data_IF_743212733601
#
_entry.id   IF_743212733601
#
_cell.length_a   1.000
_cell.length_b   1.000
_cell.length_c   1.000
_cell.angle_alpha   90.00
_cell.angle_beta   90.00
_cell.angle_gamma   90.00
#
_symmetry.space_group_name_H-M   'P 1'
#
loop_
_entity.id
_entity.type
_entity.pdbx_description
1 polymer ?
#
# COMPACT_ATOMS: atom_id res chain seq x y z
N UNK A 1 3.76 21.26 14.55
CA UNK A 1 4.61 21.38 13.82
C UNK A 1 3.95 19.93 12.53
N UNK A 2 4.59 20.32 11.13
CA UNK A 2 4.10 19.75 10.50
C UNK A 2 4.31 17.66 10.92
N UNK A 3 3.35 17.34 10.39
CA UNK A 3 3.50 15.57 10.35
C UNK A 3 4.74 15.56 8.94
N UNK A 4 5.81 14.50 9.38
CA UNK A 4 6.34 13.78 8.17
C UNK A 4 6.03 12.62 7.48
N UNK A 5 6.73 12.17 6.92
CA UNK A 5 5.90 11.12 6.40
C UNK A 5 5.92 9.33 7.15
N UNK A 6 7.64 10.11 7.92
CA UNK A 6 7.52 8.72 8.89
C UNK A 6 7.02 8.54 10.07
N UNK A 7 6.87 9.88 10.64
CA UNK A 7 5.62 10.02 12.10
C UNK A 7 4.16 9.51 11.49
N UNK A 8 3.94 10.27 10.21
CA UNK A 8 2.61 9.40 10.06
C UNK A 8 2.60 8.21 10.00
N UNK A 9 3.36 7.40 9.18
CA UNK A 9 3.40 5.90 9.75
C UNK A 9 3.57 5.73 10.96
N UNK A 10 4.40 6.02 11.85
CA UNK A 10 4.10 5.64 13.46
C UNK A 10 2.92 5.45 13.51
N UNK A 11 2.44 6.99 13.33
CA UNK A 11 1.23 6.71 13.80
C UNK A 11 -0.13 6.03 13.31
N UNK A 12 0.05 5.45 12.26
CA UNK A 12 -0.63 4.65 11.39
C UNK A 12 -0.82 3.21 12.02
N UNK A 13 0.85 3.03 12.09
CA UNK A 13 1.11 1.58 12.74
C UNK A 13 0.63 1.82 14.20
N UNK A 14 0.73 2.78 15.11
CA UNK A 14 0.53 2.77 16.31
C UNK A 14 -1.09 2.51 16.71
N UNK A 15 -1.74 2.98 15.80
CA UNK A 15 -3.35 3.06 15.46
C UNK A 15 -3.68 1.40 14.94
N UNK A 16 -3.22 0.62 14.13
CA UNK A 16 -3.39 -0.29 13.83
C UNK A 16 -2.85 -1.46 15.15
N UNK A 17 -1.83 -1.35 15.46
CA UNK A 17 -1.46 -2.39 16.65
C UNK A 17 -2.68 -2.20 17.80
N UNK A 18 -3.21 -1.03 18.12
CA UNK A 18 -4.19 -1.15 18.61
C UNK A 18 -5.74 -1.36 18.89
N UNK A 19 -5.99 -1.79 17.48
CA UNK A 19 -7.02 -1.84 16.96
C UNK A 19 -8.02 -0.35 16.35
N UNK A 20 -7.45 0.34 16.72
CA UNK A 20 -8.46 1.68 16.34
C UNK A 20 -8.80 2.17 15.30
N UNK A 21 -8.68 1.30 14.21
CA UNK A 21 -8.47 1.28 12.62
C UNK A 21 -9.69 0.46 12.26
N UNK A 22 -9.97 -0.94 13.14
CA UNK A 22 -10.67 -1.83 12.23
C UNK A 22 -12.79 -1.04 11.99
N UNK A 23 -12.88 -0.56 13.41
CA UNK A 23 -14.93 -0.28 12.45
C UNK A 23 -14.54 0.45 11.59
N UNK A 24 -13.30 1.23 11.43
CA UNK A 24 -13.48 2.40 10.35
C UNK A 24 -13.32 1.41 8.76
N UNK A 25 -12.00 0.91 9.09
CA UNK A 25 -11.64 0.00 7.81
C UNK A 25 -12.27 -0.68 7.27
N UNK A 26 -13.55 -1.59 8.53
CA UNK A 26 -14.89 -2.37 8.03
C UNK A 26 -15.82 -1.87 7.20
N UNK A 27 -16.18 -0.62 7.54
CA UNK A 27 -17.31 0.12 7.28
C UNK A 27 -16.82 0.79 6.08
N UNK A 28 -15.31 1.22 5.68
CA UNK A 28 -14.97 1.26 4.10
C UNK A 28 -14.45 0.30 2.96
N UNK A 29 -14.94 -1.30 3.78
CA UNK A 29 -14.61 -2.39 2.95
C UNK A 29 -13.29 -2.77 2.99
N UNK A 30 -12.15 -2.25 2.96
CA UNK A 30 -10.96 -1.90 3.57
C UNK A 30 -10.50 -3.73 3.69
N UNK A 31 -10.05 -4.67 2.75
CA UNK A 31 -9.36 -5.77 3.27
C UNK A 31 -8.04 -5.87 3.64
N UNK A 32 -7.53 -5.47 2.94
CA UNK A 32 -6.06 -5.30 3.37
C UNK A 32 -5.72 -3.54 3.14
N UNK A 33 -4.79 -3.47 4.20
CA UNK A 33 -3.86 -2.41 4.32
C UNK A 33 -2.54 -2.22 4.72
N UNK A 34 -1.66 -1.74 4.13
CA UNK A 34 -0.09 -1.84 3.85
C UNK A 34 0.51 -0.57 3.89
N UNK A 35 1.88 0.15 4.49
CA UNK A 35 2.44 0.98 4.07
C UNK A 35 4.03 0.11 2.82
N UNK A 36 4.42 1.05 1.99
CA UNK A 36 5.40 0.78 0.78
C UNK A 36 6.23 1.75 0.57
N UNK A 37 7.17 1.70 -0.05
CA UNK A 37 7.74 2.55 -0.60
C UNK A 37 8.79 3.18 0.21
N UNK A 38 9.35 4.55 0.55
CA UNK A 38 10.43 5.29 1.05
C UNK A 38 10.15 4.99 2.46
N UNK A 39 8.78 5.18 3.08
CA UNK A 39 8.56 5.38 4.48
C UNK A 39 8.91 4.24 5.12
N UNK A 40 8.81 3.21 4.43
CA UNK A 40 9.01 1.83 5.00
C UNK A 40 10.83 1.10 5.15
N UNK A 41 11.48 1.96 4.59
CA UNK A 41 12.96 1.84 4.24
C UNK A 41 13.81 2.29 6.19
N UNK A 42 15.01 1.24 6.45
CA UNK A 42 15.25 1.73 7.59
C UNK A 42 16.39 2.93 6.84
N UNK A 43 16.51 3.49 8.49
CA UNK A 43 17.08 4.93 8.15
C UNK A 43 18.36 4.89 7.79
N UNK A 44 18.84 5.85 6.58
CA UNK A 44 19.63 5.46 5.96
C UNK A 44 19.45 6.47 4.13
N UNK A 45 18.45 6.38 3.87
CA UNK A 45 17.60 6.65 2.23
C UNK A 45 17.46 8.57 3.26
N UNK A 46 17.18 9.26 2.29
CA UNK A 46 16.67 10.90 3.04
C UNK A 46 15.65 10.31 3.07
N UNK A 47 14.82 11.78 4.18
CA UNK A 47 13.83 11.74 4.68
C UNK A 47 12.61 11.58 3.67
N UNK A 48 11.36 10.71 4.10
CA UNK A 48 10.08 9.99 2.72
C UNK A 48 9.66 11.41 2.59
N UNK A 49 9.50 11.75 1.24
CA UNK A 49 8.76 13.23 1.15
C UNK A 49 6.78 12.83 1.22
N UNK A 50 6.66 11.24 0.50
CA UNK A 50 5.36 10.93 0.90
C UNK A 50 4.84 9.90 1.45
N UNK A 51 3.93 9.51 1.96
CA UNK A 51 3.81 7.83 2.41
C UNK A 51 2.61 6.93 1.67
N UNK A 52 3.69 6.32 1.33
CA UNK A 52 2.71 5.10 0.24
C UNK A 52 2.15 4.18 0.67
N UNK A 53 0.41 4.47 0.61
CA UNK A 53 -0.35 2.78 1.44
C UNK A 53 -0.99 2.37 0.08
N UNK A 54 -0.55 1.23 0.25
CA UNK A 54 -1.70 -0.35 -0.45
C UNK A 54 -2.46 -0.75 0.27
N UNK A 55 -3.78 -0.91 -0.36
CA UNK A 55 -5.14 -1.16 0.10
C UNK A 55 -5.58 -1.83 -0.86
N UNK A 56 -6.29 -2.81 -0.51
CA UNK A 56 -7.25 -3.74 -1.41
C UNK A 56 -8.67 -3.65 -0.64
N UNK A 57 -9.85 -3.58 -1.28
CA UNK A 57 -11.10 -2.87 -0.90
C UNK A 57 -11.84 -4.52 -1.23
N UNK A 58 -12.56 -4.72 -0.38
CA UNK A 58 -14.13 -5.92 -0.21
C UNK A 58 -15.30 -4.99 -1.16
N UNK A 59 -15.88 -5.02 -2.43
CA UNK A 59 -16.60 -4.38 -2.60
C UNK A 59 -16.26 -3.16 -3.78
N UNK A 60 -17.11 -1.97 -3.64
CA UNK A 60 -17.13 -0.59 -4.28
C UNK A 60 -15.51 -0.15 -3.38
N UNK A 61 -14.98 0.73 -4.53
CA UNK A 61 -13.70 1.44 -3.84
C UNK A 61 -14.28 2.50 -3.36
N UNK A 62 -13.82 2.79 -2.28
CA UNK A 62 -14.12 3.69 -1.28
C UNK A 62 -12.92 4.73 -0.95
N UNK A 63 -12.38 5.03 -2.62
CA UNK A 63 -10.52 5.97 -2.14
C UNK A 63 -10.64 7.32 -1.49
N UNK A 64 -11.92 7.95 -1.82
CA UNK A 64 -11.81 9.22 -0.98
C UNK A 64 -11.98 9.15 0.35
N UNK A 65 -12.91 8.62 0.35
CA UNK A 65 -13.09 8.61 1.88
C UNK A 65 -12.13 7.73 2.61
N UNK A 66 -11.52 7.24 2.23
CA UNK A 66 -9.98 6.21 3.43
C UNK A 66 -9.10 7.54 3.11
N UNK A 67 -8.74 8.33 2.03
CA UNK A 67 -7.74 9.01 2.00
C UNK A 67 -8.45 10.21 3.07
N UNK A 68 -9.14 10.30 3.03
CA UNK A 68 -9.73 11.56 4.05
C UNK A 68 -9.60 11.63 5.59
N UNK A 69 -9.58 9.55 5.65
CA UNK A 69 -9.53 9.56 7.27
C UNK A 69 -8.24 8.88 7.59
N UNK A 70 -7.50 8.57 6.13
CA UNK A 70 -6.07 8.77 6.75
C UNK A 70 -5.45 10.43 7.13
N UNK A 71 -5.56 11.15 6.13
CA UNK A 71 -5.21 12.24 6.44
C UNK A 71 -5.46 12.65 7.70
N UNK A 72 -6.74 12.61 8.49
CA UNK A 72 -7.32 12.87 9.70
C UNK A 72 -6.77 12.31 10.69
N UNK A 73 -6.36 10.95 10.60
CA UNK A 73 -5.51 9.96 11.36
C UNK A 73 -4.24 10.59 11.91
N UNK A 74 -3.30 10.77 10.66
CA UNK A 74 -1.70 11.17 10.73
C UNK A 74 -1.61 12.49 11.05
N UNK A 75 -2.94 13.60 10.42
CA UNK A 75 -2.39 15.00 10.30
C UNK A 75 -1.37 15.54 8.57
N UNK A 76 -1.31 14.30 8.17
CA UNK A 76 -0.17 14.07 6.83
C UNK A 76 -1.08 13.90 5.42
N UNK A 77 -0.91 15.01 4.46
CA UNK A 77 -1.47 15.31 3.01
C UNK A 77 -0.97 14.63 1.94
N UNK A 78 0.12 14.63 2.17
CA UNK A 78 1.19 13.83 1.17
C UNK A 78 1.03 12.10 1.48
N UNK A 79 -0.21 11.79 0.83
CA UNK A 79 -0.44 10.22 0.99
C UNK A 79 -0.94 10.05 -0.18
N UNK A 80 -0.21 9.04 -0.81
CA UNK A 80 -0.43 8.23 -2.30
C UNK A 80 -0.77 6.84 -2.06
N UNK A 81 -2.33 6.80 -2.55
CA UNK A 81 -2.74 5.50 -2.03
C UNK A 81 -3.05 4.46 -3.38
N UNK A 82 -2.35 2.95 -3.37
CA UNK A 82 -2.26 2.42 -4.46
C UNK A 82 -3.40 1.47 -4.34
N UNK A 83 -4.62 1.00 -4.77
CA UNK A 83 -5.59 0.40 -4.89
C UNK A 83 -4.34 -0.97 -5.33
N UNK A 84 -4.56 -2.17 -5.08
CA UNK A 84 -3.96 -3.59 -5.22
C UNK A 84 -5.19 -4.71 -5.65
N UNK A 85 -5.79 -4.12 -6.52
CA UNK A 85 -6.73 -5.40 -7.23
C UNK A 85 -6.21 -6.33 -8.04
N UNK A 86 -5.05 -6.55 -8.91
CA UNK A 86 -4.59 -7.50 -9.19
C UNK A 86 -4.60 -7.40 -10.49
N UNK A 87 -4.44 -6.62 -11.08
CA UNK A 87 -4.72 -5.66 -12.58
C UNK A 87 -3.20 -5.61 -13.12
N UNK A 88 -2.27 -5.08 -11.87
CA UNK A 88 -1.08 -4.17 -11.90
C UNK A 88 -0.07 -4.77 -11.71
N UNK A 89 0.51 -5.81 -12.51
CA UNK A 89 1.38 -6.88 -11.44
C UNK A 89 2.83 -6.39 -10.99
N UNK A 90 3.30 -5.57 -11.54
CA UNK A 90 4.45 -4.69 -10.95
C UNK A 90 3.89 -3.86 -9.68
N UNK A 91 3.03 -3.10 -9.70
CA UNK A 91 2.26 -2.18 -8.75
C UNK A 91 2.07 -3.15 -7.30
N UNK A 92 1.61 -4.14 -7.61
CA UNK A 92 0.77 -5.14 -7.09
C UNK A 92 2.04 -5.48 -5.99
N UNK A 93 3.00 -5.68 -6.69
CA UNK A 93 4.23 -7.08 -6.16
C UNK A 93 4.53 -6.03 -5.29
N UNK A 94 5.17 -4.63 -5.51
CA UNK A 94 5.90 -3.76 -4.69
C UNK A 94 5.41 -3.06 -3.54
N UNK A 95 4.25 -2.87 -3.96
CA UNK A 95 3.22 -2.25 -2.92
C UNK A 95 2.42 -3.41 -1.56
N UNK A 96 2.22 -4.68 -2.55
CA UNK A 96 2.38 -5.82 -0.97
C UNK A 96 3.69 -6.30 -0.93
N UNK A 97 4.41 -6.29 -0.88
CA UNK A 97 6.17 -6.11 -0.28
C UNK A 97 6.29 -5.40 0.58
N UNK A 98 5.55 -4.35 0.91
CA UNK A 98 5.91 -3.23 2.25
C UNK A 98 5.35 -3.75 3.49
N UNK A 99 5.19 -3.37 4.27
CA UNK A 99 4.64 -3.29 5.51
C UNK A 99 3.25 -3.41 5.88
N UNK A 100 2.64 -4.97 6.32
CA UNK A 100 1.49 -4.87 6.82
C UNK A 100 0.79 -4.14 7.70
N UNK A 101 -0.17 -3.22 7.94
CA UNK A 101 -0.94 -2.78 8.98
C UNK A 101 -2.58 -3.18 9.37
N UNK A 102 -3.02 -3.74 8.13
CA UNK A 102 -4.17 -4.17 8.41
C UNK A 102 -4.43 -5.37 7.24
N UNK A 103 -5.04 -6.32 8.19
CA UNK A 103 -5.67 -7.62 7.07
C UNK A 103 -7.18 -7.83 8.04
N UNK A 104 -8.48 -7.80 7.26
CA UNK A 104 -9.70 -8.35 7.85
C UNK A 104 -9.79 -9.78 8.00
N UNK A 105 -8.68 -10.39 7.20
CA UNK A 105 -9.15 -12.11 7.60
C UNK A 105 -7.67 -12.37 8.05
N UNK A 106 -7.22 -13.33 9.14
CA UNK A 106 -5.98 -13.72 9.26
C UNK A 106 -5.08 -14.44 8.18
N UNK A 107 -3.89 -13.58 7.73
CA UNK A 107 -3.32 -14.54 6.75
C UNK A 107 -3.84 -13.99 5.27
N UNK A 108 -4.68 -12.86 5.25
CA UNK A 108 -5.19 -12.62 4.00
C UNK A 108 -4.60 -11.57 3.33
N UNK A 109 -3.28 -11.05 4.15
CA UNK A 109 -1.97 -10.53 3.46
C UNK A 109 -0.97 -11.16 2.83
N UNK A 110 -0.66 -12.37 3.62
CA UNK A 110 0.53 -13.19 3.24
C UNK A 110 -0.14 -14.03 1.60
N UNK A 111 -1.75 -14.07 1.92
CA UNK A 111 -1.83 -14.76 0.43
C UNK A 111 -2.02 -13.76 -0.65
N UNK A 112 -2.22 -12.69 -0.46
CA UNK A 112 -1.92 -11.71 -1.62
C UNK A 112 -0.79 -11.33 -1.94
N UNK A 113 -0.21 -11.00 -1.08
CA UNK A 113 1.61 -11.13 -1.63
C UNK A 113 2.07 -12.30 -2.84
N UNK A 114 1.87 -13.51 -1.79
CA UNK A 114 2.39 -14.82 -2.74
C UNK A 114 1.66 -14.66 -3.96
N UNK A 115 0.37 -13.65 -4.39
CA UNK A 115 0.13 -13.82 -5.46
C UNK A 115 0.23 -13.02 -6.35
N UNK A 116 0.90 -11.66 -5.90
CA UNK A 116 1.00 -10.74 -6.65
C UNK A 116 2.79 -11.01 -7.20
N UNK A 117 3.36 -11.53 -6.35
CA UNK A 117 4.65 -11.80 -6.03
C UNK A 117 4.93 -12.73 -7.63
N UNK A 118 3.74 -14.25 -7.96
CA UNK A 118 3.31 -14.48 -8.83
C UNK A 118 2.94 -14.23 -10.01
N UNK A 119 2.23 -13.01 -9.95
CA UNK A 119 1.53 -12.49 -11.26
C UNK A 119 2.47 -11.73 -11.70
N UNK A 120 3.82 -11.11 -11.35
CA UNK A 120 4.80 -10.48 -11.29
C UNK A 120 5.48 -11.14 -12.22
N UNK A 121 5.74 -12.51 -11.33
CA UNK A 121 6.84 -13.38 -12.34
C UNK A 121 6.57 -14.08 -13.72
N UNK A 122 5.37 -14.08 -13.55
CA UNK A 122 4.43 -14.73 -14.46
C UNK A 122 4.34 -13.39 -16.18
N UNK A 123 3.85 -12.39 -15.51
CA UNK A 123 4.63 -11.72 -16.95
C UNK A 123 5.47 -10.50 -16.73
N UNK A 124 6.76 -11.36 -16.56
CA UNK A 124 7.37 -10.48 -16.53
C UNK A 124 8.23 -10.63 -17.97
N UNK A 125 8.02 -11.94 -18.87
CA UNK A 125 8.31 -12.03 -20.42
C UNK A 125 7.76 -10.75 -20.85
N UNK A 126 6.67 -10.42 -20.71
CA UNK A 126 5.57 -9.71 -21.30
C UNK A 126 6.50 -7.71 -21.42
N UNK A 127 6.80 -7.89 -20.48
CA UNK A 127 7.69 -6.40 -20.24
C UNK A 127 8.68 -6.54 -20.37
N UNK A 128 10.05 -7.97 -20.45
CA UNK A 128 11.14 -8.21 -21.38
C UNK A 128 10.95 -7.56 -22.84
N UNK A 129 9.59 -8.44 -23.76
CA UNK A 129 9.72 -7.79 -24.63
C UNK A 129 8.97 -6.68 -24.98
N UNK A 130 8.28 -5.55 -24.26
CA UNK A 130 8.42 -4.63 -24.77
C UNK A 130 9.44 -3.62 -24.18
N UNK A 131 10.40 -3.63 -23.23
CA UNK A 131 11.46 -3.07 -23.59
C UNK A 131 12.01 -3.35 -24.47
N UNK A 132 12.31 -4.41 -25.14
CA UNK A 132 12.93 -4.80 -26.31
C UNK A 132 12.43 -3.97 -27.61
N UNK A 133 10.98 -4.03 -27.70
CA UNK A 133 10.71 -3.18 -28.57
C UNK A 133 10.53 -1.39 -28.62
N UNK A 134 10.85 -1.00 -27.36
CA UNK A 134 11.48 0.69 -27.00
C UNK A 134 12.45 0.57 -27.14
N UNK A 135 13.39 0.11 -27.22
CA UNK A 135 15.15 0.00 -27.34
C UNK A 135 15.23 -0.55 -29.05
N UNK A 136 14.47 -1.07 -29.42
CA UNK A 136 14.60 -1.12 -30.93
C UNK A 136 14.12 -0.15 -32.02
N UNK A 137 13.10 0.94 -31.72
CA UNK A 137 12.40 2.25 -32.34
C UNK A 137 13.52 2.99 -32.45
#
# INVERSE_FOLDING_TARGET
MASDAASALTTLRTAAERGDLDDLFERLGVRLLGAFGSATRELGDADPADLDIAVQFEGPVMLLELIDALVEITRFDKIDVAVVDGNHPVLDAEALCGEPLYESVPGGYATAQMAALGHKRDTEWLRILDLQRMAAG
#
